data_IF_359009075598
#
_entry.id   IF_359009075598
#
_cell.length_a   1.000
_cell.length_b   1.000
_cell.length_c   1.000
_cell.angle_alpha   90.00
_cell.angle_beta   90.00
_cell.angle_gamma   90.00
#
_symmetry.space_group_name_H-M   'P 1'
#
loop_
_entity.id
_entity.type
_entity.pdbx_description
1 polymer ?
#
# COMPACT_ATOMS: atom_id res chain seq x y z
N UNK A 1 -19.40 -17.06 2.55
CA UNK A 1 -19.65 -15.60 3.20
C UNK A 1 -18.52 -15.28 3.26
N UNK A 2 -17.95 -14.02 3.73
CA UNK A 2 -16.76 -13.15 3.61
C UNK A 2 -16.82 -13.06 5.07
N UNK A 3 -15.41 -13.37 5.57
CA UNK A 3 -14.65 -13.28 7.34
C UNK A 3 -14.33 -11.95 6.97
N UNK A 4 -13.95 -11.64 8.70
CA UNK A 4 -12.95 -10.55 8.76
C UNK A 4 -11.91 -10.74 7.95
N UNK A 5 -10.72 -9.88 7.43
CA UNK A 5 -9.88 -10.16 6.84
C UNK A 5 -9.66 -10.87 5.64
N UNK A 6 -10.40 -11.31 4.97
CA UNK A 6 -10.52 -11.99 3.67
C UNK A 6 -10.22 -10.36 2.30
N UNK A 7 -9.59 -10.57 1.71
CA UNK A 7 -8.81 -9.86 0.79
C UNK A 7 -9.62 -10.15 -0.73
N UNK A 8 -10.41 -11.54 -0.61
CA UNK A 8 -10.67 -11.90 -2.52
C UNK A 8 -11.69 -11.10 -2.56
N UNK A 9 -12.74 -10.35 -1.97
CA UNK A 9 -14.03 -9.59 -2.33
C UNK A 9 -13.23 -7.92 -3.16
N UNK A 10 -12.42 -7.87 -2.00
CA UNK A 10 -11.10 -6.59 -2.58
C UNK A 10 -9.96 -6.88 -3.82
N UNK A 11 -9.68 -8.13 -4.01
CA UNK A 11 -8.89 -8.52 -5.05
C UNK A 11 -9.80 -8.69 -6.30
N UNK A 12 -10.89 -9.41 -6.30
CA UNK A 12 -11.66 -9.68 -7.57
C UNK A 12 -12.36 -8.54 -7.88
N UNK A 13 -13.00 -7.55 -7.05
CA UNK A 13 -13.49 -6.54 -7.09
C UNK A 13 -13.50 -4.84 -7.40
N UNK A 14 -12.25 -5.10 -7.24
CA UNK A 14 -11.48 -3.52 -7.00
C UNK A 14 -10.47 -3.47 -7.85
N UNK A 15 -10.40 -2.66 -9.06
CA UNK A 15 -9.54 -2.65 -10.33
C UNK A 15 -8.36 -2.21 -9.28
N UNK A 16 -6.77 -3.00 -9.93
CA UNK A 16 -5.30 -2.39 -9.16
C UNK A 16 -5.12 -2.43 -7.77
N UNK A 17 -6.48 -3.11 -6.75
CA UNK A 17 -5.82 -3.06 -5.41
C UNK A 17 -4.67 -3.75 -5.06
N UNK A 18 -3.65 -2.58 -4.56
CA UNK A 18 -2.26 -3.12 -4.74
C UNK A 18 -1.70 -4.54 -3.94
N UNK A 19 -2.10 -4.29 -2.45
CA UNK A 19 -1.89 -5.77 -1.70
C UNK A 19 -2.45 -6.90 -2.36
N UNK A 20 -3.07 -7.20 -3.26
CA UNK A 20 -3.25 -8.68 -4.41
C UNK A 20 -1.83 -8.94 -4.75
N UNK A 21 -0.62 -8.14 -5.14
CA UNK A 21 0.35 -8.46 -5.35
C UNK A 21 0.58 -9.63 -4.58
N UNK A 22 1.05 -9.16 -3.49
CA UNK A 22 1.86 -10.60 -2.56
C UNK A 22 0.66 -11.46 -2.28
N UNK A 23 -0.42 -11.47 -2.18
CA UNK A 23 -1.56 -13.01 -2.60
C UNK A 23 -1.49 -13.43 -3.61
N UNK A 24 -1.02 -12.84 -4.70
CA UNK A 24 -0.26 -12.98 -6.47
C UNK A 24 0.65 -13.92 -5.88
N UNK A 25 1.88 -13.47 -5.24
CA UNK A 25 3.14 -14.48 -5.09
C UNK A 25 2.71 -15.55 -4.03
N UNK A 26 1.78 -15.41 -3.19
CA UNK A 26 1.72 -16.34 -2.41
C UNK A 26 1.13 -17.67 -2.77
N UNK A 27 -0.07 -17.29 -3.87
CA UNK A 27 -0.69 -17.89 -4.16
C UNK A 27 0.12 -19.07 -5.41
N UNK A 28 1.08 -18.73 -6.22
CA UNK A 28 1.84 -18.69 -7.09
C UNK A 28 2.51 -20.10 -6.43
N UNK A 29 3.32 -19.66 -5.41
CA UNK A 29 4.20 -20.44 -4.63
C UNK A 29 3.26 -22.04 -3.82
N UNK A 30 2.39 -21.48 -3.64
CA UNK A 30 1.36 -22.73 -2.73
C UNK A 30 0.09 -23.49 -3.06
N UNK A 31 -0.57 -23.03 -4.04
CA UNK A 31 -2.15 -23.05 -4.52
C UNK A 31 -1.90 -22.61 -6.03
N UNK A 32 -1.39 -22.56 -6.88
CA UNK A 32 -1.11 -21.81 -7.83
C UNK A 32 -2.19 -22.50 -8.84
N UNK A 33 -3.24 -24.03 -8.29
CA UNK A 33 -4.49 -23.58 -9.26
C UNK A 33 -5.42 -22.73 -8.98
N UNK A 34 -5.44 -21.98 -7.87
CA UNK A 34 -6.48 -21.03 -8.04
C UNK A 34 -6.13 -19.91 -8.57
N UNK A 35 -5.19 -19.90 -9.39
CA UNK A 35 -4.69 -18.75 -10.43
C UNK A 35 -5.33 -19.02 -11.68
N UNK A 36 -6.57 -18.52 -12.09
CA UNK A 36 -7.48 -18.97 -13.22
C UNK A 36 -7.81 -17.75 -13.69
N UNK A 37 -8.37 -17.66 -14.99
CA UNK A 37 -8.83 -16.46 -16.40
C UNK A 37 -7.55 -15.78 -16.12
N UNK A 38 -7.77 -14.58 -15.50
CA UNK A 38 -7.00 -13.25 -16.16
C UNK A 38 -5.49 -13.28 -15.28
N UNK A 39 -5.86 -14.29 -13.92
CA UNK A 39 -4.11 -14.37 -12.97
C UNK A 39 -3.72 -15.82 -13.64
N UNK A 40 -4.11 -16.31 -14.51
CA UNK A 40 -3.55 -17.64 -15.08
C UNK A 40 -1.84 -17.50 -15.23
N UNK A 41 -1.90 -16.01 -16.06
CA UNK A 41 -0.41 -15.95 -17.00
C UNK A 41 0.22 -14.91 -16.19
N UNK A 42 1.04 -14.94 -15.44
CA UNK A 42 1.96 -13.94 -14.45
C UNK A 42 2.26 -12.72 -15.63
N UNK A 43 2.97 -13.13 -16.86
CA UNK A 43 3.44 -12.04 -17.74
C UNK A 43 2.24 -11.11 -18.39
N UNK A 44 1.77 -11.90 -18.24
CA UNK A 44 -0.34 -10.99 -18.86
C UNK A 44 -1.09 -10.31 -17.69
N UNK A 45 -0.80 -11.15 -16.76
CA UNK A 45 -1.94 -10.91 -15.32
C UNK A 45 -2.40 -9.26 -14.84
N UNK A 46 -3.19 -8.95 -14.69
CA UNK A 46 -3.73 -7.34 -14.08
C UNK A 46 -3.30 -7.59 -12.73
N UNK A 47 -3.27 -6.74 -12.16
CA UNK A 47 -3.27 -6.29 -10.57
C UNK A 47 -4.50 -6.88 -10.12
N UNK A 48 -4.33 -8.08 -9.40
CA UNK A 48 -5.71 -8.55 -8.46
C UNK A 48 -5.47 -10.04 -8.63
N UNK A 49 -6.92 -10.67 -7.83
CA UNK A 49 -6.82 -12.01 -7.82
C UNK A 49 -7.88 -12.40 -8.65
N UNK A 50 -7.78 -13.29 -9.79
CA UNK A 50 -9.04 -13.53 -10.36
C UNK A 50 -10.14 -12.30 -10.77
N UNK A 51 -9.63 -11.27 -11.54
CA UNK A 51 -10.81 -10.04 -11.03
C UNK A 51 -11.69 -10.43 -12.31
N UNK A 52 -12.62 -9.43 -12.03
CA UNK A 52 -13.70 -9.71 -12.82
C UNK A 52 -13.58 -8.95 -13.72
N UNK A 53 -12.96 -7.30 -13.76
CA UNK A 53 -12.13 -6.63 -14.47
C UNK A 53 -10.78 -6.02 -14.54
N UNK A 54 -9.96 -6.16 -15.12
CA UNK A 54 -7.85 -5.57 -14.57
C UNK A 54 -7.67 -5.45 -16.20
N UNK A 55 -7.12 -4.40 -15.85
CA UNK A 55 -5.88 -3.88 -16.54
C UNK A 55 -4.42 -4.53 -16.79
N UNK A 56 -4.81 -5.45 -18.06
CA UNK A 56 -3.33 -5.90 -18.53
C UNK A 56 -2.16 -5.78 -18.23
N UNK A 57 -1.31 -6.17 -18.16
CA UNK A 57 0.17 -5.77 -17.70
C UNK A 57 0.59 -4.88 -19.34
N UNK A 58 1.32 -3.38 -18.90
CA UNK A 58 2.09 -3.06 -20.08
C UNK A 58 2.70 -3.96 -21.33
N UNK A 59 2.26 -3.53 -22.41
CA UNK A 59 2.69 -4.27 -24.03
C UNK A 59 2.05 -6.04 -23.94
N UNK A 60 0.70 -6.34 -22.91
CA UNK A 60 0.54 -6.99 -23.36
C UNK A 60 -0.87 -6.82 -24.17
N UNK A 61 -1.22 -7.39 -24.95
CA UNK A 61 -2.44 -7.36 -26.19
C UNK A 61 -2.76 -5.92 -26.19
N UNK A 62 -1.76 -4.95 -26.74
CA UNK A 62 -2.01 -3.42 -26.87
C UNK A 62 -2.19 -2.68 -25.67
N UNK A 63 -2.23 -3.52 -24.29
CA UNK A 63 -2.72 -2.68 -23.06
C UNK A 63 -1.67 -1.66 -22.92
N UNK A 64 -2.19 -0.52 -22.45
CA UNK A 64 -1.05 0.56 -22.55
C UNK A 64 -1.09 0.83 -20.82
N UNK A 65 -0.75 0.16 -19.93
CA UNK A 65 -1.36 0.25 -18.58
C UNK A 65 -2.31 0.76 -18.01
N UNK A 66 -2.01 0.93 -16.51
CA UNK A 66 -3.03 2.05 -15.59
C UNK A 66 -2.56 3.49 -16.12
N UNK A 67 -3.08 3.79 -17.13
CA UNK A 67 -2.44 5.19 -17.68
C UNK A 67 -3.28 6.41 -16.96
N UNK A 68 -4.42 6.02 -16.57
CA UNK A 68 -5.51 6.97 -15.53
C UNK A 68 -4.19 7.41 -14.20
N UNK A 69 -4.37 6.40 -13.45
CA UNK A 69 -3.09 6.44 -12.12
C UNK A 69 -1.70 6.58 -12.87
N UNK A 70 -1.09 6.55 -13.48
CA UNK A 70 -0.09 6.84 -13.93
C UNK A 70 0.30 8.94 -14.31
N UNK A 71 -1.18 9.01 -14.49
CA UNK A 71 -0.94 10.15 -14.70
C UNK A 71 -1.88 11.58 -13.71
N UNK A 72 -2.54 10.98 -12.43
CA UNK A 72 -2.85 10.83 -11.40
C UNK A 72 -1.71 11.19 -10.67
N UNK A 73 -0.89 10.20 -10.49
CA UNK A 73 0.26 10.20 -9.30
C UNK A 73 1.26 11.08 -10.08
N UNK A 74 1.54 11.33 -10.77
CA UNK A 74 2.45 12.54 -11.68
C UNK A 74 1.78 13.97 -11.86
N UNK A 75 0.77 14.25 -11.68
CA UNK A 75 0.31 15.27 -11.41
C UNK A 75 0.18 15.46 -9.81
N UNK A 76 -0.05 14.60 -9.02
CA UNK A 76 0.20 14.63 -7.66
C UNK A 76 1.40 14.76 -7.62
N UNK A 77 2.55 14.38 -7.92
CA UNK A 77 3.96 14.36 -7.32
C UNK A 77 4.38 16.11 -7.48
N UNK A 78 3.88 16.82 -8.72
CA UNK A 78 4.57 18.13 -8.82
C UNK A 78 3.86 19.32 -7.94
N UNK A 79 2.52 18.69 -7.06
CA UNK A 79 1.59 19.42 -6.84
C UNK A 79 1.71 19.19 -5.18
N UNK A 80 2.51 18.39 -4.73
CA UNK A 80 3.21 17.88 -3.52
C UNK A 80 4.18 18.21 -3.21
N UNK A 81 4.80 18.55 -4.16
CA UNK A 81 6.26 19.02 -4.03
C UNK A 81 6.24 20.51 -3.78
N UNK A 82 4.75 21.00 -4.73
CA UNK A 82 4.46 22.55 -4.26
C UNK A 82 4.14 23.19 -2.86
N UNK A 83 3.40 21.84 -2.38
CA UNK A 83 2.74 22.03 -1.00
C UNK A 83 4.10 22.25 0.04
N UNK A 84 4.44 21.38 0.12
CA UNK A 84 5.91 21.25 0.73
C UNK A 84 6.43 22.27 0.86
N UNK A 85 7.29 23.09 -0.65
CA UNK A 85 7.70 24.40 -0.63
C UNK A 85 6.93 25.66 -0.15
N UNK A 86 5.74 25.25 -0.19
CA UNK A 86 4.36 26.42 0.57
C UNK A 86 4.80 26.28 1.97
N UNK A 87 4.03 25.02 2.15
CA UNK A 87 4.77 25.03 4.03
C UNK A 87 5.95 25.36 4.61
N UNK A 88 7.46 25.10 4.03
CA UNK A 88 8.57 25.68 4.42
C UNK A 88 8.25 27.08 4.56
N UNK A 89 7.39 28.00 3.92
CA UNK A 89 7.79 29.62 3.57
C UNK A 89 6.62 30.04 5.05
N UNK A 90 6.22 29.46 5.84
CA UNK A 90 5.67 29.73 6.98
C UNK A 90 6.19 29.76 7.71
N UNK A 91 6.06 30.88 8.74
CA UNK A 91 7.38 30.63 9.98
C UNK A 91 6.54 30.41 11.04
N UNK A 92 4.75 30.74 11.29
CA UNK A 92 3.96 30.61 12.47
C UNK A 92 3.06 30.14 12.51
N UNK A 93 2.97 28.54 11.80
CA UNK A 93 1.82 27.55 12.02
C UNK A 93 1.68 26.76 12.76
N UNK A 94 0.72 26.22 13.28
CA UNK A 94 0.42 25.59 14.66
C UNK A 94 1.00 23.77 13.59
N UNK A 95 1.70 22.90 14.04
CA UNK A 95 2.08 21.33 13.57
C UNK A 95 2.49 21.37 12.38
N UNK A 96 3.55 22.98 11.91
CA UNK A 96 4.21 22.73 10.35
C UNK A 96 4.77 21.56 10.61
N UNK A 97 5.74 21.52 11.50
CA UNK A 97 6.77 20.31 11.45
C UNK A 97 6.27 18.76 10.91
N UNK A 98 5.01 18.34 11.61
CA UNK A 98 4.50 17.62 11.13
C UNK A 98 3.58 17.33 9.98
N UNK A 99 3.02 18.53 9.42
CA UNK A 99 2.48 18.58 8.28
C UNK A 99 3.71 18.37 7.37
N UNK A 100 4.81 18.98 7.14
CA UNK A 100 5.25 18.14 6.44
C UNK A 100 5.88 16.99 6.09
N UNK A 101 6.32 16.66 7.68
CA UNK A 101 6.54 14.83 7.34
C UNK A 101 5.43 14.52 6.43
N UNK A 102 3.92 14.77 6.97
CA UNK A 102 3.16 14.11 6.34
C UNK A 102 3.23 13.59 5.13
N UNK A 103 3.08 15.43 4.35
CA UNK A 103 3.29 15.68 2.83
C UNK A 103 4.46 15.21 1.85
N UNK A 104 5.83 15.08 3.15
CA UNK A 104 6.81 13.92 2.69
C UNK A 104 6.96 12.36 2.40
N UNK A 105 5.73 12.42 3.16
CA UNK A 105 5.59 10.77 3.23
C UNK A 105 4.56 10.57 2.30
N UNK A 106 3.75 11.28 1.68
CA UNK A 106 2.59 11.45 0.98
C UNK A 106 3.23 11.23 -0.57
N UNK A 107 4.55 12.46 -0.72
CA UNK A 107 5.47 12.46 -2.00
C UNK A 107 6.00 10.83 -2.13
N UNK A 108 6.70 10.30 -0.83
CA UNK A 108 7.15 9.01 -1.02
C UNK A 108 6.25 8.00 -1.70
N UNK A 109 5.24 8.24 -1.37
CA UNK A 109 3.81 6.64 -1.57
C UNK A 109 3.69 6.96 -3.27
N UNK A 110 3.92 8.13 -3.99
CA UNK A 110 3.52 8.26 -5.36
C UNK A 110 4.34 7.64 -6.22
N UNK A 111 5.46 7.74 -5.89
CA UNK A 111 6.45 6.32 -7.03
C UNK A 111 5.85 5.04 -6.42
N UNK A 112 5.82 4.86 -5.33
CA UNK A 112 5.33 3.55 -4.93
C UNK A 112 3.75 2.76 -5.41
N UNK A 113 3.09 3.84 -5.36
CA UNK A 113 1.55 3.68 -5.79
C UNK A 113 1.82 4.00 -7.41
N UNK A 114 2.62 4.40 -8.42
CA UNK A 114 2.99 4.12 -9.79
C UNK A 114 3.01 2.15 -10.13
N UNK A 115 3.85 2.28 -9.29
CA UNK A 115 4.82 0.93 -9.48
C UNK A 115 4.04 -0.47 -8.88
N UNK A 116 3.24 -0.24 -8.13
CA UNK A 116 2.49 -1.54 -7.48
C UNK A 116 0.86 -1.30 -7.52
N UNK A 117 0.31 -0.21 -8.85
CA UNK A 117 -0.99 -0.36 -9.38
C UNK A 117 -1.13 -0.27 -10.70
N UNK A 118 0.43 0.19 -11.40
CA UNK A 118 0.32 0.68 -12.70
C UNK A 118 0.33 -0.44 -13.82
N UNK A 119 0.59 -1.33 -12.97
CA UNK A 119 0.58 -3.07 -14.20
C UNK A 119 1.59 -3.07 -15.29
N UNK A 120 2.78 -2.43 -14.54
CA UNK A 120 3.86 -2.04 -15.13
C UNK A 120 4.61 -3.26 -15.13
N UNK A 121 5.23 -4.36 -13.64
CA UNK A 121 6.00 -5.47 -13.91
C UNK A 121 4.88 -6.62 -13.80
N UNK A 122 5.47 -7.65 -13.89
CA UNK A 122 5.07 -8.88 -14.11
C UNK A 122 4.51 -9.18 -12.71
N UNK A 123 3.26 -9.99 -12.34
CA UNK A 123 2.86 -10.08 -11.61
C UNK A 123 3.20 -11.75 -10.78
N UNK A 124 3.66 -11.59 -9.38
CA UNK A 124 4.43 -12.90 -8.90
C UNK A 124 5.66 -12.54 -8.61
N UNK A 125 6.66 -10.98 -9.38
CA UNK A 125 8.03 -11.16 -9.35
C UNK A 125 8.03 -10.50 -8.18
N UNK A 126 9.19 -11.11 -7.49
CA UNK A 126 10.10 -10.43 -6.20
C UNK A 126 10.11 -8.80 -6.17
N UNK A 127 10.32 -8.69 -7.66
CA UNK A 127 10.82 -6.82 -7.52
C UNK A 127 9.19 -6.04 -6.77
N UNK A 128 8.22 -6.63 -7.88
CA UNK A 128 6.61 -6.26 -7.26
C UNK A 128 6.37 -6.78 -6.18
N UNK A 129 6.87 -7.35 -5.38
CA UNK A 129 6.19 -7.80 -3.77
C UNK A 129 6.85 -6.93 -3.08
N UNK A 130 8.12 -6.88 -3.29
CA UNK A 130 8.82 -6.20 -2.81
C UNK A 130 8.76 -4.71 -1.92
N UNK A 131 8.42 -3.94 -3.68
CA UNK A 131 7.68 -2.87 -3.52
C UNK A 131 6.46 -2.35 -2.95
N UNK A 132 5.43 -3.28 -3.43
CA UNK A 132 4.38 -3.58 -2.91
C UNK A 132 4.18 -3.51 -1.29
N UNK A 133 4.84 -4.16 -0.51
CA UNK A 133 5.46 -4.26 0.60
C UNK A 133 5.80 -3.30 1.35
N UNK A 134 7.10 -2.58 0.77
CA UNK A 134 6.98 -1.09 1.21
C UNK A 134 6.22 0.05 1.19
N UNK A 135 5.16 -0.20 -0.01
CA UNK A 135 3.71 0.61 -0.22
C UNK A 135 3.21 0.71 0.92
N UNK A 136 2.79 -0.73 1.05
CA UNK A 136 1.89 -0.88 2.49
C UNK A 136 2.51 -0.16 3.48
N UNK A 137 3.60 -0.54 4.09
CA UNK A 137 4.21 0.12 5.21
C UNK A 137 4.17 2.01 5.02
N UNK A 138 4.86 2.13 3.99
CA UNK A 138 4.48 3.93 3.50
C UNK A 138 3.66 4.15 3.73
N UNK A 139 1.95 3.34 3.66
CA UNK A 139 0.82 3.77 3.29
C UNK A 139 -0.05 4.40 5.11
N UNK A 140 0.28 2.46 5.94
CA UNK A 140 0.21 2.76 6.73
C UNK A 140 0.88 3.73 7.70
N UNK A 141 2.54 4.01 7.33
CA UNK A 141 2.67 4.87 8.27
C UNK A 141 2.13 6.93 7.75
N UNK A 142 1.38 6.64 6.27
CA UNK A 142 0.96 8.28 5.82
C UNK A 142 -0.04 8.47 6.53
N UNK A 143 -0.97 7.34 6.48
CA UNK A 143 -2.39 7.25 7.62
C UNK A 143 -2.01 7.59 9.40
N UNK A 144 -1.50 7.01 9.54
CA UNK A 144 -0.33 7.40 11.21
C UNK A 144 -0.15 9.50 11.19
N UNK A 145 0.58 9.27 10.24
CA UNK A 145 1.33 10.63 10.22
C UNK A 145 -0.13 11.60 10.40
N UNK A 146 -1.63 11.37 9.37
CA UNK A 146 -2.72 12.09 9.24
C UNK A 146 -3.24 12.44 10.73
N UNK A 147 -3.61 10.90 11.18
CA UNK A 147 -4.04 10.96 12.65
C UNK A 147 -3.15 12.02 13.53
N UNK A 148 -1.50 11.78 13.48
CA UNK A 148 -0.84 12.27 14.42
C UNK A 148 -1.04 14.01 14.24
N UNK A 149 -1.32 14.41 12.95
CA UNK A 149 -1.51 15.68 12.46
C UNK A 149 -3.12 15.97 13.01
N UNK A 150 -3.56 15.58 13.04
CA UNK A 150 -5.15 16.05 13.83
C UNK A 150 -5.13 16.35 15.17
N UNK A 151 -4.37 15.29 15.91
CA UNK A 151 -4.11 15.10 17.43
C UNK A 151 -3.30 16.47 17.93
N UNK A 152 -2.51 16.83 16.90
CA UNK A 152 -1.34 18.12 17.29
C UNK A 152 -2.61 19.63 16.79
N UNK A 153 -3.45 19.65 15.75
CA UNK A 153 -4.61 20.71 15.17
C UNK A 153 -5.44 21.04 16.54
N UNK A 154 -6.02 19.67 17.37
CA UNK A 154 -6.80 20.01 17.94
C UNK A 154 -6.15 20.40 19.68
N UNK A 155 -4.74 20.99 19.53
CA UNK A 155 -3.88 21.59 20.30
C UNK A 155 -3.76 20.84 21.57
N UNK A 156 -4.23 19.29 21.79
CA UNK A 156 -4.22 18.56 22.83
C UNK A 156 -2.75 18.36 23.01
N UNK A 157 -1.80 18.53 22.03
CA UNK A 157 0.06 18.22 22.12
C UNK A 157 -0.06 19.42 21.25
N UNK A 158 1.19 19.90 22.18
CA UNK A 158 1.76 21.00 21.49
C UNK A 158 2.67 20.37 20.64
N UNK A 159 2.28 21.46 19.26
CA UNK A 159 3.10 21.29 18.21
C UNK A 159 4.82 21.35 17.99
N UNK A 160 5.56 20.93 17.50
CA UNK A 160 6.71 21.25 17.53
C UNK A 160 7.84 20.48 18.50
N UNK A 161 6.97 20.83 19.66
CA UNK A 161 7.83 19.89 21.03
C UNK A 161 8.29 18.97 20.71
N UNK A 162 9.19 18.17 21.81
CA UNK A 162 9.34 16.74 21.95
C UNK A 162 8.39 15.69 21.97
N UNK A 163 7.64 16.30 23.02
CA UNK A 163 6.53 15.28 23.13
C UNK A 163 5.20 15.16 21.95
N UNK A 164 5.43 16.28 20.90
CA UNK A 164 5.08 15.84 19.81
C UNK A 164 5.81 14.52 19.23
N UNK A 165 6.71 15.34 18.92
CA UNK A 165 7.69 14.96 17.59
C UNK A 165 8.36 13.46 17.94
N UNK A 166 8.40 12.96 19.24
CA UNK A 166 8.73 11.37 19.58
C UNK A 166 7.54 10.42 19.29
N UNK A 167 6.31 10.81 20.09
CA UNK A 167 5.44 9.49 19.55
C UNK A 167 5.22 9.79 18.02
N UNK A 168 5.07 11.17 17.72
CA UNK A 168 4.91 11.32 16.21
C UNK A 168 5.98 10.19 14.89
N UNK A 169 7.20 10.05 15.53
CA UNK A 169 8.30 9.55 14.59
C UNK A 169 8.37 8.23 15.09
N UNK A 170 8.15 7.72 16.45
CA UNK A 170 8.22 6.35 16.44
C UNK A 170 7.32 6.03 15.99
N UNK A 171 6.02 6.07 16.01
CA UNK A 171 4.87 5.51 15.53
C UNK A 171 4.88 5.13 14.01
N UNK A 172 5.30 6.35 13.19
CA UNK A 172 5.87 6.17 12.11
C UNK A 172 6.55 5.47 11.69
N UNK A 173 7.76 4.81 12.25
CA UNK A 173 8.48 4.02 12.10
C UNK A 173 8.12 3.18 12.76
N UNK A 174 7.54 2.34 13.21
CA UNK A 174 6.62 1.23 13.62
C UNK A 174 5.98 0.97 12.14
N UNK A 175 4.73 1.72 12.27
CA UNK A 175 3.74 1.31 11.26
C UNK A 175 4.70 1.46 9.88
N UNK A 176 5.49 1.76 9.49
CA UNK A 176 6.55 1.32 8.30
C UNK A 176 6.80 0.34 8.14
N UNK A 177 7.52 -0.26 9.39
CA UNK A 177 8.55 -1.61 9.73
C UNK A 177 7.31 -2.43 10.05
N UNK A 178 6.54 -2.54 10.33
CA UNK A 178 5.75 -3.70 11.30
C UNK A 178 4.95 -3.68 9.38
N UNK A 179 4.44 -2.90 9.39
CA UNK A 179 3.47 -3.22 7.83
C UNK A 179 4.16 -4.00 6.63
N UNK A 180 5.09 -3.41 6.37
CA UNK A 180 6.73 -3.74 5.73
C UNK A 180 7.04 -4.82 5.42
N UNK A 181 7.29 -5.88 7.02
CA UNK A 181 7.56 -6.66 7.07
C UNK A 181 6.31 -7.56 7.21
N UNK A 182 5.42 -7.38 7.79
CA UNK A 182 4.03 -8.29 7.16
C UNK A 182 4.02 -8.67 5.65
N UNK A 183 3.71 -7.80 5.07
CA UNK A 183 3.96 -7.49 3.56
C UNK A 183 4.18 -8.36 3.22
N UNK A 184 5.89 -7.88 3.46
CA UNK A 184 6.85 -9.33 3.25
C UNK A 184 7.02 -10.77 3.28
N UNK A 185 6.62 -10.53 4.19
CA UNK A 185 5.99 -12.34 4.65
C UNK A 185 5.15 -12.90 4.16
N UNK A 186 3.82 -12.69 3.84
CA UNK A 186 2.79 -13.15 2.90
C UNK A 186 2.73 -12.96 1.16
N UNK A 187 4.38 -12.41 1.12
CA UNK A 187 4.61 -12.43 -0.64
C UNK A 187 6.07 -13.42 -0.57
N UNK A 188 6.94 -13.23 -0.14
CA UNK A 188 8.01 -14.03 0.39
C UNK A 188 7.64 -15.21 1.16
N UNK A 189 6.70 -15.66 2.18
CA UNK A 189 6.18 -16.81 2.99
C UNK A 189 7.66 -16.89 3.92
N UNK A 190 8.30 -15.91 4.68
CA UNK A 190 9.23 -16.44 5.50
C UNK A 190 8.75 -16.97 6.67
N UNK A 191 8.03 -16.88 6.94
CA UNK A 191 6.98 -17.73 8.33
C UNK A 191 5.65 -18.13 7.50
N UNK A 192 5.37 -19.47 8.09
CA UNK A 192 4.13 -20.31 8.07
C UNK A 192 2.90 -19.30 8.68
N UNK A 193 3.51 -18.43 9.90
CA UNK A 193 2.35 -17.67 10.80
C UNK A 193 1.58 -16.57 10.41
N UNK A 194 2.29 -15.95 9.44
CA UNK A 194 1.99 -14.61 8.48
C UNK A 194 1.56 -15.11 7.08
N UNK A 195 3.05 -16.01 6.95
CA UNK A 195 3.04 -15.76 4.80
C UNK A 195 1.92 -17.21 4.40
N UNK A 196 2.16 -18.05 5.38
CA UNK A 196 1.58 -19.22 4.97
C UNK A 196 0.28 -18.92 4.39
N UNK A 197 -0.60 -19.96 3.65
CA UNK A 197 -1.55 -19.89 2.97
C UNK A 197 -2.90 -20.27 3.93
N UNK A 198 -4.21 -19.69 4.09
CA UNK A 198 -5.30 -20.12 4.51
C UNK A 198 -6.14 -21.23 3.89
N UNK A 199 -6.50 -21.93 4.44
CA UNK A 199 -7.69 -23.08 4.31
C UNK A 199 -9.31 -22.44 4.05
N UNK A 200 -10.10 -22.30 3.06
CA UNK A 200 -9.48 -21.86 1.76
C UNK A 200 -8.57 -21.14 1.12
N UNK A 201 -7.62 -21.26 -0.01
CA UNK A 201 -6.96 -20.45 0.02
C UNK A 201 -7.33 -19.20 -1.22
N UNK A 202 -8.39 -19.65 -1.59
CA UNK A 202 -9.41 -18.67 -2.01
C UNK A 202 -10.06 -17.38 -1.26
N UNK A 203 -9.89 -17.56 0.03
CA UNK A 203 -10.13 -16.32 1.01
C UNK A 203 -9.48 -15.33 1.03
N UNK A 204 -7.74 -15.55 0.53
CA UNK A 204 -6.77 -14.97 0.78
C UNK A 204 -6.65 -13.79 1.99
N UNK A 205 -7.17 -14.70 3.03
CA UNK A 205 -7.43 -14.23 4.30
C UNK A 205 -6.18 -13.44 5.09
N UNK A 206 -6.02 -12.85 5.52
CA UNK A 206 -4.82 -11.92 6.48
C UNK A 206 -5.04 -10.86 7.40
N UNK A 207 -5.82 -11.46 8.34
CA UNK A 207 -6.16 -10.45 10.07
C UNK A 207 -5.14 -9.08 9.81
N UNK A 208 -3.43 -9.66 9.93
CA UNK A 208 -2.47 -8.17 10.67
C UNK A 208 -2.72 -7.44 9.32
N UNK A 209 -2.50 -7.95 8.23
CA UNK A 209 -2.21 -7.02 7.05
C UNK A 209 -3.72 -6.15 7.28
N UNK A 210 -4.75 -6.58 7.09
CA UNK A 210 -6.02 -6.10 7.22
C UNK A 210 -5.96 -5.06 8.04
N UNK A 211 -6.10 -5.27 9.27
CA UNK A 211 -5.91 -4.60 10.02
C UNK A 211 -5.01 -3.02 10.02
N UNK A 212 -3.72 -3.57 9.94
CA UNK A 212 -2.89 -2.96 9.24
C UNK A 212 -3.07 -1.62 8.41
N UNK A 213 -3.88 -2.24 7.01
CA UNK A 213 -4.03 -1.30 5.73
C UNK A 213 -5.43 -0.73 5.96
N UNK A 214 -6.47 -1.36 6.47
CA UNK A 214 -7.78 -1.22 6.49
C UNK A 214 -8.79 -0.67 7.60
N UNK A 215 -8.21 -0.43 8.78
CA UNK A 215 -8.58 -0.64 10.11
C UNK A 215 -7.87 0.07 10.77
N UNK A 216 -5.99 0.16 11.26
CA UNK A 216 -5.79 0.93 12.01
C UNK A 216 -4.52 1.26 11.60
N UNK A 217 -4.15 2.70 10.84
CA UNK A 217 -4.36 3.64 10.99
C UNK A 217 -5.77 4.16 10.45
N UNK A 218 -6.93 3.09 9.75
CA UNK A 218 -7.41 3.08 8.62
C UNK A 218 -7.01 3.79 7.33
N UNK A 219 -6.52 3.01 7.19
CA UNK A 219 -5.26 3.72 5.82
C UNK A 219 -6.27 2.74 4.20
#
# INVERSE_FOLDING_TARGET
MTAFGDFAPLCTNTPSYPWCNLFYRQLQRNASQVLTGPSATPASAPVGINPKCGIPRLNHDGSISNVANIAACGVSFFFVVLLIVLCNRRKAAVGRIELRSFLTLYLLTLPLQLLSTGALLAQGSTALVVLTAVHAGMVAALFWTLLANAIVATQVVEDGTLSSLIPFGIFTILFLGVTTYVSLDIGLGVTQLIGGVESPPEALRNIPLFVLTSVWPAA
#
